data_IF_000276903425
#
_entry.id   IF_000276903425
#
_cell.length_a   1.000
_cell.length_b   1.000
_cell.length_c   1.000
_cell.angle_alpha   90.00
_cell.angle_beta   90.00
_cell.angle_gamma   90.00
#
_symmetry.space_group_name_H-M   'P 1'
#
loop_
_entity.id
_entity.type
_entity.pdbx_description
1 polymer ?
#
# COMPACT_ATOMS: atom_id res chain seq x y z
N UNK A 1 -31.07 -18.39 12.37
CA UNK A 1 -30.68 -17.38 12.03
C UNK A 1 -28.64 -17.53 12.07
N UNK A 2 -28.96 -17.44 10.52
CA UNK A 2 -27.31 -18.27 10.56
C UNK A 2 -25.83 -17.74 10.62
N UNK A 3 -25.08 -17.73 11.70
CA UNK A 3 -23.65 -16.86 11.31
C UNK A 3 -23.01 -17.47 10.30
N UNK A 4 -23.50 -18.56 9.43
CA UNK A 4 -22.72 -19.35 8.34
C UNK A 4 -23.49 -18.01 6.81
N UNK A 5 -24.09 -16.85 6.91
CA UNK A 5 -24.45 -15.75 5.69
C UNK A 5 -23.07 -15.14 6.23
N UNK A 6 -22.95 -14.80 7.25
CA UNK A 6 -21.60 -13.59 7.62
C UNK A 6 -20.15 -13.75 7.00
N UNK A 7 -19.91 -15.29 7.16
CA UNK A 7 -18.61 -15.75 6.99
C UNK A 7 -18.43 -16.00 5.07
N UNK A 8 -19.79 -15.75 4.44
CA UNK A 8 -19.49 -16.16 3.25
C UNK A 8 -19.56 -14.89 2.27
N UNK A 9 -20.02 -13.84 2.56
CA UNK A 9 -20.15 -12.10 2.66
C UNK A 9 -18.83 -11.61 2.41
N UNK A 10 -17.77 -11.82 3.64
CA UNK A 10 -17.02 -11.76 4.02
C UNK A 10 -15.83 -12.42 3.29
N UNK A 11 -15.43 -13.61 3.07
CA UNK A 11 -15.08 -14.39 1.92
C UNK A 11 -14.90 -13.52 0.65
N UNK A 12 -16.34 -13.79 0.33
CA UNK A 12 -16.26 -13.36 -1.23
C UNK A 12 -15.98 -11.93 -1.52
N UNK A 13 -15.98 -11.15 -0.19
CA UNK A 13 -15.51 -9.54 -0.39
C UNK A 13 -13.75 -9.46 0.11
N UNK A 14 -12.93 -10.50 0.45
CA UNK A 14 -11.76 -10.80 0.34
C UNK A 14 -11.24 -11.40 -0.99
N UNK A 15 -12.19 -12.14 -1.76
CA UNK A 15 -11.48 -12.63 -3.38
C UNK A 15 -11.96 -11.45 -3.79
N UNK A 16 -12.59 -10.61 -3.92
CA UNK A 16 -12.77 -9.58 -4.76
C UNK A 16 -11.76 -8.22 -4.46
N UNK A 17 -11.10 -8.39 -3.22
CA UNK A 17 -9.98 -7.55 -3.11
C UNK A 17 -8.58 -8.45 -3.13
N UNK A 18 -8.66 -9.22 -3.38
CA UNK A 18 -7.68 -10.59 -3.82
C UNK A 18 -7.33 -10.44 -5.67
N UNK A 19 -8.32 -10.65 -5.87
CA UNK A 19 -8.61 -10.12 -7.15
C UNK A 19 -8.36 -8.52 -7.69
N UNK A 20 -8.60 -7.98 -7.13
CA UNK A 20 -7.95 -6.26 -7.52
C UNK A 20 -6.97 -5.64 -7.14
N UNK A 21 -5.97 -6.51 -6.34
CA UNK A 21 -4.51 -6.58 -5.79
C UNK A 21 -3.83 -6.79 -6.70
N UNK A 22 -4.33 -8.21 -7.19
CA UNK A 22 -3.28 -8.85 -8.06
C UNK A 22 -3.63 -8.29 -9.61
N UNK A 23 -4.76 -7.50 -9.85
CA UNK A 23 -4.71 -6.31 -11.06
C UNK A 23 -4.04 -5.38 -10.69
N UNK A 24 -3.62 -4.92 -9.72
CA UNK A 24 -2.86 -3.73 -9.33
C UNK A 24 -1.42 -3.80 -9.47
N UNK A 25 -1.00 -5.23 -9.10
CA UNK A 25 0.22 -5.64 -8.99
C UNK A 25 0.86 -5.85 -10.47
N UNK A 26 -0.20 -6.34 -11.31
CA UNK A 26 0.39 -6.24 -12.88
C UNK A 26 -0.16 -4.83 -13.13
N UNK A 27 -0.44 -4.14 -13.01
CA UNK A 27 -0.22 -2.67 -13.57
C UNK A 27 1.45 -1.79 -13.01
N UNK A 28 1.34 -2.51 -12.06
CA UNK A 28 2.50 -1.94 -11.32
C UNK A 28 3.73 -2.32 -12.20
N UNK A 29 3.69 -3.84 -12.58
CA UNK A 29 4.68 -4.63 -13.27
C UNK A 29 4.62 -3.65 -14.91
N UNK A 30 3.82 -2.93 -15.07
CA UNK A 30 4.11 -2.23 -16.44
C UNK A 30 5.10 -0.84 -16.45
N UNK A 31 5.32 -0.45 -15.33
CA UNK A 31 5.90 0.74 -15.00
C UNK A 31 7.49 0.60 -14.52
N UNK A 32 7.65 -1.04 -14.84
CA UNK A 32 9.15 -1.37 -15.03
C UNK A 32 9.82 -2.09 -16.38
N UNK A 33 9.38 -1.26 -17.53
CA UNK A 33 9.35 -1.98 -18.66
C UNK A 33 10.24 -0.43 -19.48
N UNK A 34 11.23 0.35 -19.26
CA UNK A 34 11.44 0.86 -19.79
C UNK A 34 12.56 1.95 -19.01
N UNK A 35 13.98 0.43 -19.36
CA UNK A 35 15.39 0.75 -19.10
C UNK A 35 16.05 -0.19 -20.07
N UNK A 36 15.85 0.57 -21.68
CA UNK A 36 16.69 -0.15 -22.70
C UNK A 36 16.00 0.17 -23.72
N UNK A 37 16.42 1.05 -25.31
CA UNK A 37 16.52 0.97 -25.68
C UNK A 37 16.07 3.03 -26.33
N UNK A 38 17.36 3.28 -27.17
CA UNK A 38 17.44 4.17 -27.31
C UNK A 38 16.37 4.38 -28.86
N UNK A 39 15.30 5.81 -28.83
CA UNK A 39 14.77 6.19 -30.03
C UNK A 39 13.91 7.24 -30.00
N UNK A 40 14.17 8.50 -30.67
CA UNK A 40 13.64 9.96 -30.10
C UNK A 40 11.99 10.63 -29.90
N UNK A 41 12.21 11.41 -29.53
CA UNK A 41 10.59 12.17 -29.23
C UNK A 41 10.29 12.19 -27.49
N UNK A 42 10.31 13.59 -27.53
CA UNK A 42 9.46 14.71 -26.46
C UNK A 42 9.03 13.55 -25.39
N UNK A 43 9.98 12.79 -24.38
CA UNK A 43 9.54 12.62 -23.05
C UNK A 43 9.13 13.59 -22.25
N UNK A 44 7.57 14.21 -21.98
CA UNK A 44 6.95 14.74 -20.96
C UNK A 44 7.58 14.66 -19.33
N UNK A 45 8.69 15.21 -19.09
CA UNK A 45 9.60 14.61 -17.60
C UNK A 45 8.19 14.84 -16.37
N UNK A 46 7.76 13.46 -16.31
CA UNK A 46 6.85 13.86 -15.18
C UNK A 46 8.05 13.77 -13.84
N UNK A 47 8.22 14.55 -13.28
CA UNK A 47 8.44 14.79 -11.80
C UNK A 47 8.38 14.63 -10.59
N UNK A 48 7.49 13.20 -10.26
CA UNK A 48 7.12 12.68 -9.09
C UNK A 48 7.69 13.37 -7.86
N UNK A 49 8.26 13.82 -7.71
CA UNK A 49 9.14 13.90 -6.47
C UNK A 49 8.30 14.95 -5.62
N UNK A 50 7.96 15.97 -5.69
CA UNK A 50 6.81 17.07 -5.26
C UNK A 50 5.62 16.00 -4.69
N UNK A 51 4.88 15.12 -5.14
CA UNK A 51 3.46 14.43 -4.88
C UNK A 51 4.10 13.43 -3.78
N UNK A 52 5.22 13.31 -3.63
CA UNK A 52 5.48 11.88 -2.85
C UNK A 52 5.43 12.52 -1.46
N UNK A 53 5.88 13.71 -0.93
CA UNK A 53 5.19 14.24 0.09
C UNK A 53 3.97 14.17 0.45
N UNK A 54 3.15 15.01 -0.01
CA UNK A 54 1.92 15.28 0.18
C UNK A 54 1.04 13.63 -0.33
N UNK A 55 1.53 12.53 -0.84
CA UNK A 55 0.77 11.31 -0.40
C UNK A 55 1.61 10.58 0.72
N UNK A 56 2.41 10.47 1.33
CA UNK A 56 2.76 10.03 2.39
C UNK A 56 2.27 10.93 3.69
N UNK A 57 2.01 12.02 3.77
CA UNK A 57 1.68 12.55 4.54
C UNK A 57 0.44 12.63 4.69
N UNK A 58 -0.61 12.39 3.66
CA UNK A 58 -1.98 11.85 3.60
C UNK A 58 -2.42 10.68 4.22
N UNK A 59 -1.64 9.62 3.70
CA UNK A 59 -1.54 8.27 4.25
C UNK A 59 -0.94 8.02 5.48
N UNK A 60 -0.33 8.79 6.04
CA UNK A 60 0.39 8.43 7.50
C UNK A 60 -0.96 8.88 8.32
N UNK A 61 -1.48 10.40 8.41
CA UNK A 61 -2.54 10.30 8.88
C UNK A 61 -3.86 9.73 9.25
N UNK A 62 -3.64 8.67 8.25
CA UNK A 62 -4.78 7.40 8.08
C UNK A 62 -4.54 6.36 9.12
N UNK A 63 -3.29 6.30 9.07
CA UNK A 63 -2.50 5.14 9.48
C UNK A 63 -2.23 5.31 11.37
N UNK A 64 -2.14 6.42 11.70
CA UNK A 64 -1.98 7.22 13.09
C UNK A 64 -3.54 7.31 13.49
N UNK A 65 -4.44 7.46 12.96
CA UNK A 65 -6.16 7.36 13.55
C UNK A 65 -6.71 6.03 13.92
N UNK A 66 -6.98 6.18 15.32
CA UNK A 66 -7.12 5.30 15.88
C UNK A 66 -8.31 5.05 15.74
N UNK A 67 -9.84 5.65 15.45
CA UNK A 67 -11.10 6.03 15.91
C UNK A 67 -11.33 5.45 14.23
N UNK A 68 -11.21 4.24 13.69
CA UNK A 68 -11.61 4.44 11.86
C UNK A 68 -11.76 3.21 11.60
N UNK A 69 -13.12 2.80 10.60
CA UNK A 69 -13.07 1.11 9.86
C UNK A 69 -11.85 0.67 10.08
N UNK A 70 -12.13 -0.65 10.05
CA UNK A 70 -10.86 -1.80 10.05
C UNK A 70 -10.59 -1.71 8.79
N UNK A 71 -11.72 -2.31 8.09
CA UNK A 71 -11.27 -1.96 6.84
C UNK A 71 -10.59 -0.93 5.67
N UNK A 72 -11.10 0.23 6.53
CA UNK A 72 -10.17 1.75 5.99
C UNK A 72 -9.02 1.40 6.02
N UNK A 73 -8.42 0.89 7.74
CA UNK A 73 -7.10 0.44 8.63
C UNK A 73 -6.61 0.05 7.76
N UNK A 74 -6.61 -1.41 6.97
CA UNK A 74 -6.16 -2.17 6.65
C UNK A 74 -5.87 -1.78 4.77
N UNK A 75 -6.84 -0.89 4.46
CA UNK A 75 -6.37 -0.12 3.46
C UNK A 75 -5.31 0.55 3.04
N UNK A 76 -5.47 1.51 4.14
CA UNK A 76 -4.41 2.40 4.29
C UNK A 76 -2.94 2.05 4.83
N UNK A 77 -2.50 0.39 5.34
CA UNK A 77 -1.48 -0.38 5.66
C UNK A 77 -1.04 -0.39 4.38
N UNK A 78 -1.83 -1.05 3.34
CA UNK A 78 -1.39 -2.26 1.93
C UNK A 78 -1.24 -0.45 0.79
N UNK A 79 -1.65 0.61 1.01
CA UNK A 79 -1.18 1.64 0.69
C UNK A 79 -0.14 2.02 1.15
N UNK A 80 0.42 2.20 2.44
CA UNK A 80 1.44 2.93 2.45
C UNK A 80 3.13 1.89 2.33
N UNK A 81 2.78 0.50 2.24
CA UNK A 81 3.57 -0.28 2.00
C UNK A 81 3.48 -0.35 0.25
N UNK A 82 2.61 0.42 -0.39
CA UNK A 82 3.29 0.48 -1.95
C UNK A 82 3.68 1.67 -2.23
N UNK A 83 3.61 2.94 -1.00
CA UNK A 83 4.26 3.99 -1.43
C UNK A 83 5.47 3.82 -0.62
N UNK A 84 6.27 3.22 -0.12
CA UNK A 84 7.76 2.70 0.57
C UNK A 84 8.18 1.90 -0.05
N UNK A 85 7.58 0.46 -0.94
CA UNK A 85 8.20 0.10 -1.71
C UNK A 85 8.47 0.50 -3.41
N UNK A 86 7.62 1.72 -4.06
CA UNK A 86 7.53 2.23 -4.97
C UNK A 86 8.50 3.71 -4.79
N UNK A 87 8.63 4.16 -4.23
CA UNK A 87 9.02 5.74 -2.96
C UNK A 87 9.98 5.75 -2.05
N UNK A 88 10.02 5.10 -1.57
CA UNK A 88 11.06 4.78 -0.35
C UNK A 88 12.50 5.49 -0.59
N UNK A 89 13.20 5.26 -1.80
CA UNK A 89 14.31 6.42 -1.99
C UNK A 89 14.05 7.76 -1.81
N UNK A 90 13.24 8.19 -2.08
CA UNK A 90 12.86 9.74 -1.78
C UNK A 90 12.44 10.14 -0.26
N UNK A 91 12.21 9.21 0.52
CA UNK A 91 11.08 8.97 1.82
C UNK A 91 12.56 9.08 2.94
N UNK A 92 13.26 8.14 2.42
CA UNK A 92 14.15 7.95 4.08
C UNK A 92 14.13 8.47 5.38
N UNK A 93 13.98 9.73 5.68
CA UNK A 93 13.75 10.57 6.42
C UNK A 93 12.43 10.22 7.35
N UNK A 94 11.25 10.41 6.23
CA UNK A 94 10.32 10.12 7.22
C UNK A 94 9.53 8.12 7.41
N UNK A 95 10.59 7.40 6.83
CA UNK A 95 10.55 6.30 6.65
C UNK A 95 11.06 5.63 8.56
N UNK A 96 11.33 6.36 9.02
CA UNK A 96 12.27 6.24 10.26
C UNK A 96 10.72 6.92 11.17
N UNK A 97 9.87 7.71 10.93
CA UNK A 97 8.90 7.52 11.84
C UNK A 97 7.74 6.33 11.07
N UNK A 98 7.76 5.83 10.03
CA UNK A 98 6.50 5.40 9.14
C UNK A 98 6.91 3.75 10.20
N UNK A 99 7.76 3.34 9.74
CA UNK A 99 8.37 1.83 10.18
C UNK A 99 8.46 1.32 12.11
N UNK A 100 8.33 2.27 12.81
CA UNK A 100 7.68 2.21 14.48
C UNK A 100 5.62 1.45 14.01
N UNK A 101 5.51 2.85 13.28
CA UNK A 101 3.99 2.44 13.60
C UNK A 101 3.61 1.61 12.52
N UNK A 102 4.02 0.43 11.73
CA UNK A 102 4.01 -0.65 11.02
C UNK A 102 4.16 -1.76 12.26
N UNK A 103 5.70 -1.84 12.88
CA UNK A 103 5.77 -2.48 13.64
C UNK A 103 4.27 -2.52 14.99
N UNK A 104 3.94 -1.22 15.34
CA UNK A 104 3.30 -1.55 16.19
C UNK A 104 1.39 -2.32 15.78
N UNK A 105 1.70 -1.86 14.52
CA UNK A 105 0.10 -2.45 13.53
C UNK A 105 0.70 -4.36 13.25
N UNK A 106 2.24 -4.44 13.38
CA UNK A 106 2.10 -5.98 13.25
C UNK A 106 2.16 -6.61 14.57
N UNK A 107 2.04 -6.11 15.88
CA UNK A 107 1.61 -6.92 16.74
C UNK A 107 0.37 -6.73 17.30
N UNK A 108 -1.05 -5.73 16.52
CA UNK A 108 -2.24 -6.07 16.83
C UNK A 108 -2.58 -7.18 15.88
N UNK A 109 -3.22 -8.11 16.69
CA UNK A 109 -3.62 -9.51 15.92
C UNK A 109 -4.38 -9.17 14.69
N UNK A 110 -5.43 -8.25 14.94
CA UNK A 110 -6.38 -7.34 13.92
C UNK A 110 -5.60 -7.06 12.28
N UNK A 111 -4.30 -6.37 12.69
CA UNK A 111 -4.12 -6.04 11.77
C UNK A 111 -2.69 -6.52 11.06
N UNK A 112 -2.58 -7.35 11.45
CA UNK A 112 -1.39 -8.49 11.89
C UNK A 112 -0.60 -8.90 10.01
N UNK A 113 -2.03 -9.47 9.50
CA UNK A 113 -1.85 -10.14 8.33
C UNK A 113 -1.67 -9.09 7.06
N UNK A 114 -1.91 -8.02 7.26
CA UNK A 114 -2.16 -6.74 6.59
C UNK A 114 -0.90 -6.23 6.52
N UNK A 115 -0.48 -5.74 8.16
CA UNK A 115 1.25 -5.13 7.73
C UNK A 115 2.50 -6.04 7.52
N UNK A 116 1.76 -7.28 7.08
CA UNK A 116 3.38 -8.60 7.23
C UNK A 116 3.19 -8.42 5.73
N UNK A 117 2.01 -8.78 4.80
CA UNK A 117 1.64 -8.56 3.48
C UNK A 117 2.12 -7.03 2.80
N UNK A 118 1.84 -6.18 3.38
CA UNK A 118 2.67 -4.89 3.22
C UNK A 118 4.28 -4.89 3.20
N UNK A 119 4.80 -5.20 4.08
CA UNK A 119 6.01 -5.47 4.85
C UNK A 119 7.09 -6.32 3.51
N UNK A 120 6.25 -7.96 3.42
CA UNK A 120 6.18 -8.53 2.51
C UNK A 120 7.18 -7.77 0.50
N UNK A 121 6.26 -6.37 0.75
CA UNK A 121 6.45 -5.99 -0.26
C UNK A 121 7.40 -5.19 -0.52
N UNK A 122 7.91 -4.33 0.72
CA UNK A 122 9.02 -3.38 0.77
C UNK A 122 10.42 -4.70 0.92
N UNK A 123 10.34 -5.60 0.94
CA UNK A 123 11.43 -6.48 1.19
C UNK A 123 11.96 -7.01 -0.29
#
# INVERSE_FOLDING_TARGET
MDLTVGLNQLEHSQRRLSKKLKTSEKRGKRLRKSENGDDCNSKSSFDYKPYVKSLYSCTVKRLKAADIDQEVKERAIACMGQIIANLGDSLQAELKECLPIFLERLKNEITRLTTVKALTLIA
#
